data_IF_640679961295
#
_entry.id   IF_640679961295
#
_cell.length_a   1.000
_cell.length_b   1.000
_cell.length_c   1.000
_cell.angle_alpha   90.00
_cell.angle_beta   90.00
_cell.angle_gamma   90.00
#
_symmetry.space_group_name_H-M   'P 1'
#
loop_
_entity.id
_entity.type
_entity.pdbx_description
1 polymer ?
#
# COMPACT_ATOMS: atom_id res chain seq x y z
N UNK A 1 24.17 -60.80 16.35
CA UNK A 1 24.02 -61.28 15.60
C UNK A 1 22.64 -61.14 14.27
N UNK A 2 22.86 -61.32 12.54
CA UNK A 2 22.28 -60.71 11.45
C UNK A 2 21.39 -61.71 11.10
N UNK A 3 20.23 -61.19 10.50
CA UNK A 3 19.24 -62.33 9.42
C UNK A 3 18.17 -62.85 9.93
N UNK A 4 17.03 -62.85 9.73
CA UNK A 4 16.37 -62.81 8.39
C UNK A 4 15.29 -62.00 8.22
N UNK A 5 15.10 -61.82 6.48
CA UNK A 5 14.30 -61.04 5.64
C UNK A 5 13.14 -61.80 5.76
N UNK A 6 11.85 -61.65 5.63
CA UNK A 6 10.68 -62.64 4.96
C UNK A 6 9.74 -61.73 4.03
N UNK A 7 8.54 -61.81 3.25
CA UNK A 7 8.21 -60.91 2.41
C UNK A 7 6.59 -61.45 2.31
N UNK A 8 6.03 -60.60 1.66
CA UNK A 8 4.34 -60.23 1.26
C UNK A 8 4.11 -61.26 0.39
N UNK A 9 2.21 -61.58 1.24
CA UNK A 9 1.70 -60.64 0.03
C UNK A 9 0.66 -60.57 0.71
N UNK A 10 -0.14 -59.19 0.39
CA UNK A 10 -0.88 -58.24 -0.57
C UNK A 10 -2.06 -59.54 -0.46
N UNK A 11 -3.41 -59.37 -0.59
CA UNK A 11 -4.44 -59.15 -0.63
C UNK A 11 -5.40 -58.03 -1.01
N UNK A 12 -5.43 -57.57 -2.04
CA UNK A 12 -6.70 -56.67 -2.69
C UNK A 12 -8.13 -57.49 -2.82
N UNK A 13 -8.80 -56.29 -2.40
CA UNK A 13 -10.13 -56.26 -2.88
C UNK A 13 -10.83 -54.38 -2.98
N UNK A 14 -11.27 -54.43 -4.05
CA UNK A 14 -11.64 -52.81 -4.91
C UNK A 14 -13.12 -52.88 -4.86
N UNK A 15 -13.49 -50.95 -4.78
CA UNK A 15 -14.94 -51.29 -5.69
C UNK A 15 -15.99 -51.27 -4.54
N UNK A 16 -16.84 -50.26 -4.38
CA UNK A 16 -17.09 -48.97 -5.87
C UNK A 16 -17.60 -47.98 -4.80
N UNK A 17 -17.32 -46.38 -5.58
CA UNK A 17 -18.85 -45.35 -5.74
C UNK A 17 -19.57 -44.98 -4.41
N UNK A 18 -19.56 -43.80 -4.25
CA UNK A 18 -20.32 -42.91 -4.57
C UNK A 18 -20.14 -41.39 -4.35
N UNK A 19 -20.14 -40.85 -5.99
CA UNK A 19 -19.98 -39.26 -6.25
C UNK A 19 -20.80 -38.33 -5.61
N UNK A 20 -21.19 -37.07 -5.10
CA UNK A 20 -21.41 -35.98 -4.65
C UNK A 20 -20.79 -34.85 -5.49
N UNK A 21 -21.59 -34.34 -6.15
CA UNK A 21 -21.12 -32.85 -7.18
C UNK A 21 -20.85 -32.15 -6.34
N UNK A 22 -19.38 -31.73 -6.57
CA UNK A 22 -18.51 -30.68 -6.07
C UNK A 22 -18.33 -29.42 -7.47
N UNK A 23 -19.33 -28.72 -7.49
CA UNK A 23 -18.78 -27.66 -8.47
C UNK A 23 -17.73 -27.30 -8.98
N UNK A 24 -17.46 -27.46 -10.60
CA UNK A 24 -15.93 -27.27 -11.38
C UNK A 24 -15.34 -25.95 -11.04
N UNK A 25 -14.56 -25.45 -10.67
CA UNK A 25 -13.42 -24.64 -9.96
C UNK A 25 -13.46 -23.90 -11.29
N UNK A 26 -13.83 -22.57 -11.14
CA UNK A 26 -13.48 -21.85 -12.71
C UNK A 26 -12.30 -21.25 -12.56
N UNK A 27 -11.97 -21.59 -14.05
CA UNK A 27 -10.27 -21.36 -13.83
C UNK A 27 -9.68 -20.02 -14.00
N UNK A 28 -8.97 -19.65 -13.25
CA UNK A 28 -7.68 -18.91 -13.00
C UNK A 28 -7.19 -18.09 -14.42
N UNK A 29 -8.15 -17.04 -14.84
CA UNK A 29 -7.02 -15.94 -15.68
C UNK A 29 -5.92 -15.32 -15.45
N UNK A 30 -4.91 -15.85 -15.16
CA UNK A 30 -3.52 -15.33 -15.13
C UNK A 30 -3.38 -14.66 -16.16
N UNK A 31 -2.88 -13.25 -16.00
CA UNK A 31 -2.03 -12.33 -16.56
C UNK A 31 -0.50 -11.85 -16.18
N UNK A 32 0.10 -12.53 -16.36
CA UNK A 32 1.75 -11.57 -16.04
C UNK A 32 2.40 -11.11 -17.40
N UNK A 33 2.43 -9.90 -16.82
CA UNK A 33 2.87 -8.69 -17.39
C UNK A 33 4.93 -8.92 -17.72
N UNK A 34 5.67 -9.13 -17.93
CA UNK A 34 6.60 -8.24 -18.03
C UNK A 34 7.01 -7.62 -19.07
N UNK A 35 7.46 -6.50 -18.89
CA UNK A 35 7.21 -5.16 -20.49
C UNK A 35 8.55 -5.82 -21.13
N UNK A 36 8.36 -5.44 -21.94
CA UNK A 36 9.49 -5.48 -23.54
C UNK A 36 9.25 -4.14 -23.90
N UNK A 37 10.32 -3.65 -23.89
CA UNK A 37 10.76 -2.27 -25.01
C UNK A 37 10.65 -2.00 -26.35
N UNK A 38 9.37 -1.32 -26.81
CA UNK A 38 9.97 0.16 -28.34
C UNK A 38 9.28 0.92 -28.03
N UNK A 39 10.35 1.86 -28.25
CA UNK A 39 10.14 3.05 -28.91
C UNK A 39 9.01 3.30 -30.15
N UNK A 40 8.25 3.93 -30.24
CA UNK A 40 8.24 5.00 -31.72
C UNK A 40 7.77 6.08 -30.95
N UNK A 41 7.65 7.41 -31.83
CA UNK A 41 7.08 8.42 -31.35
C UNK A 41 6.11 9.13 -32.33
N UNK A 42 5.40 10.22 -32.08
CA UNK A 42 5.21 11.08 -32.65
C UNK A 42 4.47 12.54 -31.86
N UNK A 43 4.48 13.90 -32.35
CA UNK A 43 3.24 15.12 -31.64
C UNK A 43 2.06 14.96 -32.83
N UNK A 44 1.43 15.57 -32.63
CA UNK A 44 1.03 17.19 -32.24
C UNK A 44 -0.08 17.00 -31.67
N UNK A 45 -0.58 18.01 -31.16
CA UNK A 45 -1.13 19.65 -31.17
C UNK A 45 -1.40 20.13 -29.90
N UNK A 46 -1.84 21.54 -29.75
CA UNK A 46 -2.77 22.40 -28.44
C UNK A 46 -3.82 22.94 -29.17
N UNK A 47 -4.84 23.12 -28.27
CA UNK A 47 -5.43 24.08 -28.15
C UNK A 47 -5.65 25.15 -26.91
N UNK A 48 -5.49 25.97 -26.55
CA UNK A 48 -5.78 27.17 -25.43
C UNK A 48 -6.78 27.82 -25.22
N UNK A 49 -7.21 27.63 -24.15
CA UNK A 49 -8.98 28.22 -23.54
C UNK A 49 -8.71 29.15 -22.59
N UNK A 50 -8.04 30.57 -22.41
CA UNK A 50 -8.04 31.52 -21.42
C UNK A 50 -9.21 31.38 -20.25
N UNK A 51 -9.08 31.42 -19.22
CA UNK A 51 -9.62 31.99 -18.24
C UNK A 51 -8.51 32.55 -17.10
N UNK A 52 -8.27 34.07 -16.73
CA UNK A 52 -7.40 35.00 -15.98
C UNK A 52 -8.00 34.30 -14.75
N UNK A 53 -7.58 34.27 -13.49
CA UNK A 53 -7.59 34.46 -12.11
C UNK A 53 -5.78 35.16 -10.94
N UNK A 54 -5.37 35.53 -11.09
CA UNK A 54 -4.45 36.40 -10.24
C UNK A 54 -3.53 35.70 -9.67
N UNK A 55 -2.18 36.48 -10.96
CA UNK A 55 -0.39 35.83 -10.80
C UNK A 55 -0.19 36.20 -8.73
N UNK A 56 -0.07 34.88 -8.14
CA UNK A 56 0.59 34.57 -7.15
C UNK A 56 2.28 34.01 -7.62
N UNK A 57 3.33 34.75 -7.96
CA UNK A 57 4.17 33.81 -8.33
C UNK A 57 5.13 33.07 -7.49
N UNK A 58 4.91 32.09 -6.87
CA UNK A 58 5.61 30.90 -6.02
C UNK A 58 6.21 30.02 -6.85
N UNK A 59 7.54 29.76 -6.75
CA UNK A 59 8.19 29.43 -7.61
C UNK A 59 8.20 27.80 -7.83
N UNK A 60 7.97 27.22 -9.13
CA UNK A 60 7.89 25.85 -9.65
C UNK A 60 7.97 24.82 -8.87
N UNK A 61 6.74 24.96 -7.92
CA UNK A 61 6.43 23.36 -7.31
C UNK A 61 5.81 22.87 -8.60
N UNK A 62 6.55 21.67 -9.41
CA UNK A 62 5.60 21.35 -10.36
C UNK A 62 5.28 20.01 -9.67
N UNK A 63 3.99 20.19 -10.38
CA UNK A 63 2.50 19.01 -9.59
C UNK A 63 2.62 18.17 -9.89
N UNK A 64 3.26 16.85 -8.92
CA UNK A 64 3.94 15.61 -9.23
C UNK A 64 2.45 14.92 -8.13
N UNK A 65 2.18 14.49 -9.25
CA UNK A 65 0.88 13.79 -9.06
C UNK A 65 0.87 12.74 -9.17
N UNK A 66 1.34 12.52 -7.44
CA UNK A 66 1.89 10.87 -7.05
C UNK A 66 0.94 9.97 -7.17
N UNK A 67 0.65 9.00 -7.93
CA UNK A 67 -0.19 7.66 -7.85
C UNK A 67 0.25 6.85 -7.15
N UNK A 68 -0.33 6.14 -6.47
CA UNK A 68 0.25 4.65 -5.58
C UNK A 68 -0.69 3.44 -5.58
N UNK A 69 -0.06 2.67 -5.34
CA UNK A 69 -0.88 1.64 -4.74
C UNK A 69 0.01 0.50 -3.47
N UNK A 70 -0.62 -0.36 -3.26
CA UNK A 70 -0.26 -1.42 -2.28
C UNK A 70 -0.69 -2.82 -2.15
N UNK A 71 -0.32 -3.80 -1.62
CA UNK A 71 -0.63 -5.07 -2.08
C UNK A 71 -1.83 -4.97 -1.45
N UNK A 72 -2.76 -5.22 -1.76
CA UNK A 72 -4.19 -5.32 -1.46
C UNK A 72 -5.23 -5.90 -2.44
N UNK A 73 -6.68 -6.31 -1.87
CA UNK A 73 -7.80 -6.86 -1.98
C UNK A 73 -8.36 -5.53 -2.47
N UNK A 74 -8.66 -4.84 -3.77
CA UNK A 74 -9.41 -3.69 -4.13
C UNK A 74 -10.63 -4.12 -4.92
N UNK A 75 -11.33 -3.78 -3.96
CA UNK A 75 -13.09 -3.63 -4.53
C UNK A 75 -13.81 -2.89 -5.53
N UNK A 76 -13.40 -1.94 -5.61
CA UNK A 76 -13.81 -0.72 -6.06
C UNK A 76 -12.64 0.03 -7.04
N UNK A 77 -11.71 0.32 -6.77
CA UNK A 77 -10.66 0.75 -7.34
C UNK A 77 -10.29 -0.69 -8.29
N UNK A 78 -9.58 -0.36 -9.82
CA UNK A 78 -9.02 -1.23 -10.97
C UNK A 78 -7.56 -1.25 -10.94
N UNK A 79 -6.29 -1.78 -9.95
CA UNK A 79 -4.90 -0.90 -10.13
C UNK A 79 -4.11 -1.94 -11.75
N UNK A 80 -5.11 -2.32 -12.36
CA UNK A 80 -4.59 -2.67 -13.82
C UNK A 80 -4.74 -1.83 -14.45
N UNK A 81 -5.68 -0.70 -14.38
CA UNK A 81 -5.92 0.57 -14.85
C UNK A 81 -4.74 1.82 -15.14
N UNK A 82 -4.00 1.39 -13.72
CA UNK A 82 -3.32 2.45 -12.96
C UNK A 82 -1.89 2.02 -12.83
N UNK A 83 -1.36 1.08 -12.78
CA UNK A 83 0.00 0.35 -12.84
C UNK A 83 0.67 0.52 -14.09
N UNK A 84 1.47 0.77 -14.40
CA UNK A 84 2.05 0.73 -16.00
C UNK A 84 3.99 0.58 -15.56
N UNK A 85 4.70 -0.10 -16.50
CA UNK A 85 6.27 -0.08 -16.34
C UNK A 85 6.72 1.05 -16.29
N UNK A 86 6.71 2.21 -16.29
CA UNK A 86 7.07 3.24 -15.32
C UNK A 86 7.62 3.15 -13.41
N UNK A 87 6.01 2.47 -13.18
CA UNK A 87 6.09 2.37 -11.90
C UNK A 87 7.50 1.75 -10.57
N UNK A 88 7.89 1.89 -9.87
CA UNK A 88 8.58 1.67 -8.77
C UNK A 88 7.86 0.66 -8.09
N UNK A 89 8.51 0.17 -7.43
CA UNK A 89 8.08 -0.50 -5.53
C UNK A 89 9.43 0.00 -4.62
N UNK A 90 8.87 -0.75 -3.17
CA UNK A 90 9.54 0.04 -2.17
C UNK A 90 9.46 -1.48 -1.46
N UNK A 91 10.02 -2.27 -1.13
CA UNK A 91 10.17 -3.52 -0.89
C UNK A 91 11.23 -3.94 0.25
N UNK A 92 11.24 -5.20 1.14
CA UNK A 92 12.18 -5.52 1.78
C UNK A 92 12.94 -6.98 1.57
N UNK A 93 13.98 -7.48 1.80
CA UNK A 93 15.05 -8.30 1.55
C UNK A 93 15.81 -8.56 2.20
N UNK A 94 15.58 -9.25 3.64
CA UNK A 94 16.15 -9.41 4.86
C UNK A 94 15.59 -8.05 5.70
N UNK A 95 16.39 -7.76 6.56
CA UNK A 95 16.32 -6.71 7.15
C UNK A 95 16.69 -5.13 6.42
N UNK A 96 16.82 -4.95 5.28
CA UNK A 96 17.11 -3.96 4.55
C UNK A 96 15.90 -3.93 3.11
N UNK A 97 15.65 -2.54 3.08
CA UNK A 97 14.44 -2.45 2.02
C UNK A 97 15.24 -1.56 1.05
N UNK A 98 14.59 -1.50 -0.48
CA UNK A 98 15.41 -1.19 -1.07
C UNK A 98 13.95 -0.66 -2.70
N UNK A 99 14.75 0.25 -3.31
CA UNK A 99 13.55 0.53 -4.58
C UNK A 99 13.95 -0.16 -5.73
N UNK A 100 13.15 -0.28 -6.76
CA UNK A 100 13.17 -1.19 -7.68
C UNK A 100 11.93 -1.24 -8.91
N UNK A 101 12.41 -1.21 -10.06
CA UNK A 101 10.75 -1.58 -10.47
C UNK A 101 10.03 -2.37 -10.36
N UNK A 102 8.74 -1.81 -10.74
CA UNK A 102 7.52 -2.55 -9.95
C UNK A 102 7.64 -4.48 -10.45
N UNK A 103 7.49 -5.29 -9.59
CA UNK A 103 7.34 -6.56 -9.66
C UNK A 103 5.75 -7.04 -9.50
N UNK A 104 4.63 -6.96 -9.56
CA UNK A 104 3.30 -7.40 -9.15
C UNK A 104 2.91 -8.16 -10.50
N UNK A 105 1.54 -9.09 -9.61
CA UNK A 105 0.69 -9.66 -10.17
C UNK A 105 -0.53 -9.38 -10.00
N UNK A 106 -1.68 -9.45 -11.18
CA UNK A 106 -2.85 -8.98 -10.83
C UNK A 106 -3.73 -10.38 -10.99
N UNK A 107 -4.59 -10.39 -9.85
CA UNK A 107 -5.58 -11.76 -9.80
C UNK A 107 -7.14 -10.63 -9.75
N UNK A 108 -7.99 -11.80 -10.18
CA UNK A 108 -9.32 -11.71 -9.86
C UNK A 108 -9.36 -12.77 -8.87
N UNK A 109 -10.43 -11.99 -7.35
CA UNK A 109 -10.33 -13.06 -6.67
C UNK A 109 -11.97 -12.76 -5.66
N UNK A 110 -12.78 -13.65 -5.29
CA UNK A 110 -14.07 -13.60 -4.70
C UNK A 110 -13.82 -12.59 -3.28
N UNK A 111 -14.44 -11.89 -3.13
CA UNK A 111 -14.47 -10.92 -2.05
C UNK A 111 -15.81 -11.08 -1.00
N UNK A 112 -16.10 -11.61 0.07
CA UNK A 112 -17.27 -12.08 0.94
C UNK A 112 -17.46 -10.26 0.96
N UNK A 113 -17.09 -9.52 1.21
CA UNK A 113 -17.38 -7.95 1.51
C UNK A 113 -18.42 -7.79 0.21
N UNK A 114 -17.98 -7.80 -1.12
CA UNK A 114 -18.85 -7.38 -1.91
C UNK A 114 -19.89 -8.22 -2.67
N UNK A 115 -19.69 -9.46 -2.37
CA UNK A 115 -20.58 -10.40 -2.86
C UNK A 115 -20.32 -11.04 -4.27
N UNK A 116 -18.63 -10.33 -4.85
CA UNK A 116 -18.76 -10.63 -6.35
C UNK A 116 -16.69 -10.72 -6.18
N UNK A 117 -16.56 -10.74 -7.22
CA UNK A 117 -14.83 -10.85 -7.70
C UNK A 117 -14.11 -9.81 -7.90
N UNK A 118 -13.41 -9.25 -6.69
CA UNK A 118 -12.29 -8.42 -6.60
C UNK A 118 -11.25 -8.28 -7.78
N UNK A 119 -10.15 -7.01 -7.72
CA UNK A 119 -9.08 -7.30 -8.32
C UNK A 119 -8.36 -7.50 -7.03
N UNK A 120 -6.90 -8.15 -7.39
CA UNK A 120 -6.23 -8.24 -6.40
C UNK A 120 -4.90 -8.12 -6.77
N UNK A 121 -3.91 -6.99 -5.67
CA UNK A 121 -2.89 -6.96 -6.39
C UNK A 121 -1.63 -7.48 -5.52
N UNK A 122 -0.84 -8.38 -5.79
CA UNK A 122 0.04 -9.22 -5.21
C UNK A 122 1.31 -8.00 -5.63
N UNK A 123 2.46 -8.12 -4.84
CA UNK A 123 3.85 -7.78 -5.09
C UNK A 123 4.50 -9.52 -5.45
N UNK A 124 5.46 -9.50 -6.26
CA UNK A 124 6.12 -10.39 -6.48
C UNK A 124 7.72 -10.87 -5.46
N UNK A 125 7.88 -9.69 -4.41
CA UNK A 125 8.19 -9.65 -3.37
C UNK A 125 7.79 -8.91 -2.24
N UNK A 126 8.41 -9.20 -1.25
CA UNK A 126 7.77 -8.36 0.00
C UNK A 126 7.42 -6.44 0.01
N UNK A 127 6.17 -6.59 -0.88
CA UNK A 127 6.69 -4.73 -1.60
C UNK A 127 5.81 -4.50 0.09
N UNK A 128 5.50 -2.95 -0.05
CA UNK A 128 5.16 -2.02 0.55
C UNK A 128 4.26 -0.89 -0.04
N UNK A 129 4.95 -0.74 -0.95
CA UNK A 129 4.39 0.40 -2.21
C UNK A 129 4.80 0.52 -3.49
N UNK A 130 3.73 0.42 -4.43
CA UNK A 130 3.89 0.81 -5.97
C UNK A 130 3.66 2.22 -5.74
N UNK A 131 4.74 3.11 -6.64
CA UNK A 131 4.44 4.65 -6.97
C UNK A 131 4.94 4.67 -8.59
N UNK A 132 3.99 5.57 -9.15
CA UNK A 132 4.72 6.08 -9.87
C UNK A 132 5.75 7.51 -9.70
N UNK A 133 6.14 7.55 -10.72
CA UNK A 133 7.12 9.33 -10.80
C UNK A 133 7.92 9.70 -9.47
N UNK A 134 8.17 8.45 -8.87
CA UNK A 134 9.35 8.83 -7.65
C UNK A 134 11.13 9.27 -8.44
N UNK A 135 11.28 10.51 -7.74
CA UNK A 135 12.29 10.98 -8.05
C UNK A 135 13.69 10.17 -7.34
N UNK A 136 14.09 8.59 -7.08
CA UNK A 136 14.29 8.34 -6.49
C UNK A 136 15.53 7.68 -7.31
N UNK A 137 16.48 6.79 -6.54
CA UNK A 137 17.58 6.38 -7.21
C UNK A 137 16.77 4.36 -6.44
N UNK A 138 17.29 3.65 -8.11
CA UNK A 138 17.06 2.23 -7.93
C UNK A 138 18.09 1.75 -7.16
N UNK A 139 17.78 0.82 -5.96
CA UNK A 139 18.86 0.42 -4.89
C UNK A 139 18.51 -0.05 -3.55
N UNK A 140 18.80 0.12 -2.39
CA UNK A 140 18.91 0.09 -1.15
C UNK A 140 18.38 1.47 -0.50
N UNK A 141 17.48 1.93 0.11
CA UNK A 141 17.14 2.73 0.77
C UNK A 141 17.03 2.72 2.43
N UNK A 142 16.85 4.09 3.08
CA UNK A 142 16.89 4.04 4.70
C UNK A 142 15.72 3.71 4.99
N UNK A 143 15.08 2.75 6.00
CA UNK A 143 14.41 2.86 6.88
C UNK A 143 13.96 3.18 7.89
N UNK A 144 13.19 3.88 8.89
CA UNK A 144 13.20 3.49 10.23
C UNK A 144 13.63 2.43 11.05
N UNK A 145 14.47 2.25 11.98
CA UNK A 145 14.74 1.37 13.13
C UNK A 145 13.47 0.66 13.49
N UNK A 146 12.13 0.10 13.12
CA UNK A 146 11.06 -0.62 13.06
C UNK A 146 10.90 -1.95 12.46
N UNK A 147 10.69 -2.71 13.21
CA UNK A 147 10.27 -3.88 12.50
C UNK A 147 9.05 -4.39 11.27
N UNK A 148 8.92 -4.03 10.15
CA UNK A 148 8.27 -4.57 9.82
C UNK A 148 7.66 -5.90 9.37
N UNK A 149 8.40 -7.05 9.28
CA UNK A 149 7.49 -8.22 9.63
C UNK A 149 6.34 -8.25 10.69
N UNK A 150 6.10 -7.13 11.09
CA UNK A 150 4.50 -7.17 11.95
C UNK A 150 4.21 -6.02 11.89
N UNK A 151 2.78 -6.41 12.11
CA UNK A 151 1.87 -4.97 11.73
C UNK A 151 2.05 -4.09 13.03
N UNK A 152 2.66 -3.02 12.14
CA UNK A 152 2.51 -1.79 13.35
C UNK A 152 1.43 -0.70 13.40
N UNK A 153 0.59 -1.58 14.40
CA UNK A 153 -0.60 -1.23 14.77
C UNK A 153 -0.53 -0.02 15.53
N UNK A 154 -0.97 0.89 15.40
CA UNK A 154 -1.45 2.65 15.97
C UNK A 154 -3.19 2.51 16.22
N UNK A 155 -3.29 2.59 17.52
CA UNK A 155 -4.79 2.99 18.56
C UNK A 155 -4.77 4.66 19.10
N UNK A 156 -6.31 4.72 19.01
CA UNK A 156 -5.96 6.00 19.94
C UNK A 156 -4.95 6.40 20.99
N UNK A 157 -4.51 7.69 21.02
CA UNK A 157 -3.56 8.00 21.85
C UNK A 157 -2.47 6.82 22.31
N UNK A 158 -2.12 5.83 21.50
CA UNK A 158 -1.20 5.39 21.60
C UNK A 158 0.20 5.74 20.27
N UNK A 159 1.72 5.97 20.97
CA UNK A 159 2.36 6.60 20.16
C UNK A 159 3.93 5.57 19.94
N UNK A 160 3.67 5.36 18.72
CA UNK A 160 4.73 5.01 18.06
C UNK A 160 6.19 5.45 18.02
N UNK A 161 6.96 5.31 18.47
CA UNK A 161 8.34 5.84 19.01
C UNK A 161 9.80 5.12 18.10
N UNK A 162 9.82 5.84 17.13
CA UNK A 162 11.43 5.36 16.58
C UNK A 162 12.42 6.21 16.01
N UNK A 163 13.68 5.88 15.45
CA UNK A 163 14.59 6.27 14.82
C UNK A 163 15.12 6.33 13.21
N UNK A 164 15.13 7.52 12.73
CA UNK A 164 15.23 7.56 11.33
C UNK A 164 16.65 8.54 11.05
N UNK A 165 17.25 8.14 10.62
CA UNK A 165 18.38 9.31 10.02
C UNK A 165 18.93 10.04 11.01
N UNK A 166 19.33 9.15 12.13
CA UNK A 166 19.88 9.64 13.83
C UNK A 166 19.06 10.41 14.78
N UNK A 167 18.01 10.78 14.11
CA UNK A 167 16.82 11.47 14.35
C UNK A 167 15.24 10.63 15.37
N UNK A 168 14.95 10.86 16.84
CA UNK A 168 13.42 10.40 16.94
C UNK A 168 12.35 11.15 16.04
N UNK A 169 11.48 10.18 15.90
CA UNK A 169 10.26 10.55 15.79
C UNK A 169 9.30 9.84 17.05
N UNK A 170 8.04 10.76 16.72
CA UNK A 170 7.13 10.14 17.74
C UNK A 170 6.05 9.95 16.74
N UNK A 171 5.36 9.07 16.09
CA UNK A 171 3.75 9.23 15.85
C UNK A 171 2.69 8.97 16.31
N UNK A 172 1.59 9.50 16.59
CA UNK A 172 0.69 9.38 17.39
C UNK A 172 -0.70 9.49 16.57
N UNK A 173 -1.72 9.10 16.74
CA UNK A 173 -2.93 9.12 16.74
C UNK A 173 -3.54 9.56 17.63
N UNK A 174 -4.18 11.34 18.13
CA UNK A 174 -5.06 11.17 18.93
C UNK A 174 -6.55 11.70 18.67
N UNK A 175 -7.71 10.96 19.71
CA UNK A 175 -9.19 11.58 19.67
C UNK A 175 -9.03 12.83 19.57
N UNK A 176 -9.67 13.17 18.76
CA UNK A 176 -10.42 14.90 18.94
C UNK A 176 -11.83 14.66 20.71
N UNK A 177 -10.63 15.77 20.98
CA UNK A 177 -11.19 15.25 22.69
C UNK A 177 -12.96 16.06 22.56
N UNK A 178 -13.97 15.49 22.55
CA UNK A 178 -15.59 15.67 22.65
C UNK A 178 -15.76 15.25 23.89
N UNK A 179 -17.37 16.11 25.11
CA UNK A 179 -17.60 15.60 25.89
C UNK A 179 -18.25 14.10 26.18
N UNK A 180 -18.44 13.68 25.23
CA UNK A 180 -19.20 11.86 24.80
C UNK A 180 -17.90 11.53 23.96
N UNK A 181 -17.54 10.65 24.52
CA UNK A 181 -16.92 9.88 23.28
C UNK A 181 -17.42 8.61 22.52
N UNK A 182 -18.42 9.12 22.13
CA UNK A 182 -19.10 8.32 20.74
C UNK A 182 -18.35 8.31 19.37
N UNK A 183 -19.00 6.81 19.00
CA UNK A 183 -18.57 6.35 18.02
C UNK A 183 -19.76 7.39 16.45
N UNK A 184 -19.34 7.77 15.46
CA UNK A 184 -18.05 7.85 14.72
C UNK A 184 -17.65 8.77 15.64
N UNK A 185 -16.15 8.85 15.71
CA UNK A 185 -15.59 10.12 15.96
C UNK A 185 -14.30 10.49 15.38
N UNK A 186 -13.51 11.72 15.77
CA UNK A 186 -12.42 12.54 14.94
C UNK A 186 -11.21 11.92 15.62
N UNK A 187 -10.37 11.78 14.42
CA UNK A 187 -8.74 11.69 15.09
C UNK A 187 -7.66 12.44 14.32
N UNK A 188 -6.35 13.24 14.75
CA UNK A 188 -5.12 13.51 14.26
C UNK A 188 -4.09 13.16 14.66
N UNK A 189 -3.78 12.69 13.33
CA UNK A 189 -2.36 12.43 13.06
C UNK A 189 -1.74 13.10 13.30
N UNK A 190 -0.52 12.77 14.41
CA UNK A 190 0.60 13.84 14.28
C UNK A 190 2.00 13.43 14.63
N UNK A 191 3.08 13.79 13.89
CA UNK A 191 4.21 13.33 13.68
C UNK A 191 5.22 14.78 14.36
N UNK A 192 5.64 14.11 15.76
CA UNK A 192 6.68 14.85 16.54
C UNK A 192 6.06 15.83 17.18
N UNK A 193 4.27 16.02 17.69
CA UNK A 193 3.69 16.67 18.45
C UNK A 193 2.74 17.48 16.88
N UNK A 194 3.22 17.44 15.83
CA UNK A 194 2.53 18.53 14.78
C UNK A 194 1.86 17.70 13.94
N UNK A 195 0.53 18.08 13.70
CA UNK A 195 -0.38 17.46 12.78
C UNK A 195 -0.19 17.35 11.63
N UNK A 196 -0.08 16.06 10.92
CA UNK A 196 0.33 15.73 9.43
C UNK A 196 -1.42 15.26 8.58
N UNK A 197 -2.23 14.80 9.36
CA UNK A 197 -3.46 14.17 8.79
C UNK A 197 -4.67 14.55 9.95
N UNK A 198 -6.14 14.40 9.52
CA UNK A 198 -7.18 14.50 10.41
C UNK A 198 -7.64 13.56 9.19
N UNK A 199 -8.40 12.85 10.31
CA UNK A 199 -10.06 12.11 9.77
C UNK A 199 -11.22 11.96 10.72
N UNK A 200 -12.00 12.29 9.96
CA UNK A 200 -13.68 12.58 10.64
C UNK A 200 -13.85 11.03 10.32
N UNK A 201 -15.36 10.08 10.97
CA UNK A 201 -16.15 9.43 10.61
C UNK A 201 -15.23 7.75 11.08
N UNK A 202 -14.61 8.23 12.21
CA UNK A 202 -13.30 6.74 12.56
C UNK A 202 -14.56 6.18 12.91
N UNK A 203 -14.56 4.93 13.11
CA UNK A 203 -14.74 3.94 13.60
C UNK A 203 -14.19 2.91 14.58
N UNK A 204 -13.99 1.48 15.52
CA UNK A 204 -13.18 1.32 16.02
C UNK A 204 -11.99 1.18 15.34
N UNK A 205 -10.56 1.94 15.25
CA UNK A 205 -9.84 1.79 14.27
C UNK A 205 -8.59 1.60 14.67
N UNK A 206 -7.83 0.26 14.32
CA UNK A 206 -6.73 0.06 14.21
C UNK A 206 -6.11 0.80 13.46
N UNK A 207 -5.48 1.94 13.34
CA UNK A 207 -4.59 2.36 12.30
C UNK A 207 -3.28 1.59 11.97
N UNK A 208 -2.40 1.55 10.97
CA UNK A 208 -1.10 0.57 10.59
C UNK A 208 0.01 1.62 10.04
N UNK A 209 1.13 2.09 10.31
CA UNK A 209 2.30 2.12 9.63
C UNK A 209 2.19 1.04 9.13
N UNK A 210 2.05 1.27 7.76
CA UNK A 210 2.82 0.29 6.46
C UNK A 210 4.52 0.52 6.30
N UNK A 211 4.65 1.79 5.95
CA UNK A 211 5.94 2.00 5.98
C UNK A 211 6.19 3.42 6.61
N UNK A 212 7.85 3.57 7.20
CA UNK A 212 8.38 4.93 7.02
C UNK A 212 10.06 4.75 6.90
N UNK A 213 10.51 5.41 6.19
CA UNK A 213 11.79 5.26 5.31
C UNK A 213 12.07 6.85 4.41
N UNK A 214 13.32 6.36 3.60
CA UNK A 214 13.26 7.06 2.74
C UNK A 214 12.81 6.98 1.02
N UNK A 215 11.64 6.98 1.25
CA UNK A 215 10.69 6.69 -0.23
C UNK A 215 11.23 7.56 -1.33
N UNK A 216 11.31 8.64 -1.93
CA UNK A 216 12.04 9.59 -3.03
C UNK A 216 13.73 10.04 -2.98
N UNK A 217 14.63 9.38 -1.88
CA UNK A 217 15.54 9.63 -2.26
C UNK A 217 16.19 11.01 -1.35
N UNK A 218 15.36 11.80 -0.55
CA UNK A 218 15.62 13.03 -0.24
C UNK A 218 16.69 13.28 1.23
N UNK A 219 16.84 11.98 1.74
CA UNK A 219 17.18 12.10 3.28
C UNK A 219 16.26 12.43 4.60
N UNK A 220 15.22 12.39 3.93
CA UNK A 220 14.39 13.05 5.16
C UNK A 220 13.39 11.66 5.50
N UNK A 221 12.21 12.01 6.24
CA UNK A 221 11.49 10.89 6.50
C UNK A 221 10.20 11.19 5.82
N UNK A 222 10.02 9.64 5.48
CA UNK A 222 8.40 9.44 4.29
C UNK A 222 7.70 8.61 5.44
N UNK A 223 6.44 8.46 4.91
CA UNK A 223 5.34 7.80 5.55
C UNK A 223 4.48 7.09 4.83
N UNK A 224 4.29 5.67 5.21
CA UNK A 224 2.69 5.50 4.58
C UNK A 224 1.68 4.89 5.44
N UNK A 225 0.71 4.92 5.31
CA UNK A 225 0.01 4.75 6.71
C UNK A 225 -1.59 4.47 6.04
N UNK A 226 -1.76 3.26 6.62
CA UNK A 226 -3.58 2.67 6.29
C UNK A 226 -4.15 3.22 7.85
N UNK A 227 -5.11 3.54 7.32
CA UNK A 227 -6.15 4.28 7.88
C UNK A 227 -7.59 3.42 8.04
N UNK A 228 -7.58 2.55 7.52
CA UNK A 228 -8.71 1.38 7.82
C UNK A 228 -9.98 1.56 8.89
N UNK A 229 -10.86 1.31 8.75
CA UNK A 229 -11.97 0.93 10.02
C UNK A 229 -12.18 -0.58 10.14
N UNK A 230 -12.78 -0.55 10.66
CA UNK A 230 -13.49 -2.06 11.42
C UNK A 230 -14.59 -2.72 9.98
N UNK A 231 -15.22 -1.10 9.62
CA UNK A 231 -16.05 -1.20 8.66
C UNK A 231 -15.87 -1.72 7.42
N UNK A 232 -14.32 -2.41 7.32
CA UNK A 232 -13.83 -2.63 5.87
C UNK A 232 -13.43 -2.00 4.85
N UNK A 233 -13.39 -0.54 5.16
CA UNK A 233 -12.99 0.62 4.43
C UNK A 233 -10.96 0.57 3.87
N UNK A 234 -10.98 0.79 2.97
CA UNK A 234 -9.57 0.50 2.54
C UNK A 234 -9.00 1.76 2.29
N UNK A 235 -8.25 2.46 3.29
CA UNK A 235 -7.75 3.95 3.06
C UNK A 235 -6.11 4.42 3.54
N UNK A 236 -5.60 3.72 2.66
CA UNK A 236 -4.25 4.36 2.64
C UNK A 236 -3.22 6.12 1.88
N UNK A 237 -2.33 6.15 2.73
CA UNK A 237 -2.00 7.53 2.34
C UNK A 237 -0.71 7.78 2.04
N UNK A 238 -0.17 8.35 1.65
CA UNK A 238 1.09 8.83 0.99
C UNK A 238 1.82 10.35 1.58
N UNK A 239 2.71 9.97 2.39
CA UNK A 239 3.51 11.50 3.03
C UNK A 239 4.93 11.17 2.52
N UNK A 240 5.17 12.61 1.87
CA UNK A 240 6.56 13.05 1.20
C UNK A 240 7.30 14.30 1.80
N UNK A 241 8.55 13.92 2.22
CA UNK A 241 9.40 15.02 3.36
C UNK A 241 9.70 15.71 2.10
N UNK A 242 10.04 15.89 0.79
CA UNK A 242 10.29 16.29 0.10
C UNK A 242 9.53 17.61 -0.28
N UNK A 243 7.80 17.17 -0.17
CA UNK A 243 6.31 17.58 -0.30
C UNK A 243 5.88 18.48 0.74
N UNK A 244 7.25 18.96 1.84
CA UNK A 244 6.58 19.56 3.44
C UNK A 244 6.64 21.17 2.80
N UNK A 245 5.80 21.52 3.15
CA UNK A 245 5.31 22.81 3.30
C UNK A 245 6.31 23.55 4.38
N UNK A 246 6.63 24.63 4.41
CA UNK A 246 7.41 25.24 5.34
C UNK A 246 6.53 25.32 6.75
N UNK A 247 7.35 24.71 7.07
CA UNK A 247 7.11 24.20 8.68
C UNK A 247 6.91 22.87 9.58
N UNK A 248 6.08 22.49 8.25
CA UNK A 248 5.87 20.91 7.95
C UNK A 248 7.36 19.75 8.35
N UNK A 249 7.04 18.28 8.34
CA UNK A 249 7.52 17.86 8.57
C UNK A 249 7.53 16.45 6.89
N UNK A 250 6.08 16.54 7.07
CA UNK A 250 5.91 15.76 5.74
C UNK A 250 4.84 16.22 4.90
N UNK A 251 3.95 15.80 3.61
CA UNK A 251 3.43 16.24 3.56
C UNK A 251 2.32 14.89 2.77
N UNK A 252 1.05 15.21 2.45
CA UNK A 252 0.25 14.29 2.17
C UNK A 252 0.46 14.67 0.52
N UNK A 253 0.76 13.59 -0.45
CA UNK A 253 0.83 13.53 -1.84
C UNK A 253 -0.25 12.60 -2.82
N UNK A 254 -0.72 11.78 -1.93
CA UNK A 254 -2.17 10.66 -2.26
C UNK A 254 -2.62 10.55 -1.65
N UNK A 255 -3.87 9.37 -1.84
CA UNK A 255 -5.03 8.78 -1.48
C UNK A 255 -5.16 7.81 -2.01
N UNK A 256 -5.01 6.23 -1.42
CA UNK A 256 -6.27 5.74 -1.87
C UNK A 256 -7.28 5.13 -1.40
N UNK A 257 -8.45 5.43 -2.05
CA UNK A 257 -9.71 5.54 -1.27
C UNK A 257 -10.82 4.83 -1.92
N UNK A 258 -10.50 3.06 -1.17
CA UNK A 258 -11.37 1.69 -2.04
C UNK A 258 -12.56 1.53 -0.79
N UNK A 259 -13.48 2.69 -1.17
CA UNK A 259 -14.77 2.81 -0.33
C UNK A 259 -15.94 2.30 -1.12
N UNK A 260 -17.15 2.21 -0.71
CA UNK A 260 -18.52 1.72 -1.09
C UNK A 260 -18.88 2.94 -0.89
N UNK A 261 -18.87 4.04 -1.68
CA UNK A 261 -19.28 5.33 -1.96
C UNK A 261 -21.33 5.28 -1.78
N UNK A 262 -21.80 5.74 -0.56
CA UNK A 262 -23.47 5.17 -0.66
C UNK A 262 -24.17 6.79 0.03
#
# INVERSE_FOLDING_TARGET
>A
MRIALLIFPLLVFSLLFSCSDMKSAKSDHETSVFAKDNADSMETDTMESNRNHLHVSSQNSKSLNYKFLVPAHYHYINPGRMIDSSWVEIYQKGKKFYCAKAQYTLKRRWSDYIGDTANVLYGKRKAFLFVNHLPTKLGEIEAANLNFDEYITLRPNEVCSFMFGGKRYNLEIKKEKKKDDSVPFTCFTLLNGKQIAKRTKVFEAAFELLFAGDIDGDGKLDLVIDFRSDTGEFKVVLFLSSCALPGQSVRQVGEIDDQYDC
#
